data_IF_155630317976
#
_entry.id   IF_155630317976
#
_cell.length_a   1.000
_cell.length_b   1.000
_cell.length_c   1.000
_cell.angle_alpha   90.00
_cell.angle_beta   90.00
_cell.angle_gamma   90.00
#
_symmetry.space_group_name_H-M   'P 1'
#
loop_
_entity.id
_entity.type
_entity.pdbx_description
1 polymer ?
#
# COMPACT_ATOMS: atom_id res chain seq x y z
N UNK A 1 -12.91 -0.90 16.37
CA UNK A 1 -12.27 0.31 15.55
C UNK A 1 -11.44 0.33 14.41
N UNK A 2 -10.38 -0.31 14.28
CA UNK A 2 -9.80 -0.48 13.30
C UNK A 2 -10.12 -0.92 11.92
N UNK A 3 -10.73 -2.01 11.94
CA UNK A 3 -11.81 -2.58 10.68
C UNK A 3 -13.00 -1.43 9.99
N UNK A 4 -13.00 -0.58 11.18
CA UNK A 4 -14.12 0.23 10.60
C UNK A 4 -13.63 1.47 10.35
N UNK A 5 -12.45 1.96 10.47
CA UNK A 5 -11.18 3.15 9.73
C UNK A 5 -10.96 2.55 8.75
N UNK A 6 -10.75 1.12 8.20
CA UNK A 6 -10.13 0.88 6.88
C UNK A 6 -11.39 0.47 6.52
N UNK A 7 -12.59 0.50 6.39
CA UNK A 7 -13.46 -0.01 5.65
C UNK A 7 -14.16 1.97 5.35
N UNK A 8 -14.17 2.30 6.01
CA UNK A 8 -14.87 4.00 5.58
C UNK A 8 -14.39 4.78 5.42
N UNK A 9 -12.28 4.57 5.94
CA UNK A 9 -11.71 6.25 5.91
C UNK A 9 -12.51 7.22 7.00
N UNK A 10 -12.96 6.83 7.97
CA UNK A 10 -13.52 7.55 9.11
C UNK A 10 -12.49 8.62 9.47
N UNK A 11 -12.29 10.11 9.53
CA UNK A 11 -12.08 10.59 10.98
C UNK A 11 -11.74 10.17 12.38
N UNK A 12 -10.44 10.05 13.04
CA UNK A 12 -10.22 10.16 14.01
C UNK A 12 -11.16 10.80 15.32
N UNK A 13 -11.57 12.25 14.77
CA UNK A 13 -12.68 12.31 15.65
C UNK A 13 -13.78 11.77 15.97
N UNK A 14 -14.45 11.35 14.49
CA UNK A 14 -15.80 10.88 14.40
C UNK A 14 -15.50 9.43 14.78
N UNK A 15 -15.02 8.34 14.82
CA UNK A 15 -14.45 6.98 15.85
C UNK A 15 -14.03 7.55 17.27
N UNK A 16 -13.75 8.79 17.35
CA UNK A 16 -13.46 8.79 18.95
C UNK A 16 -14.86 9.42 19.69
N UNK A 17 -15.58 9.77 18.45
CA UNK A 17 -17.63 9.91 19.42
C UNK A 17 -18.07 8.88 19.25
N UNK A 18 -17.92 7.81 18.28
CA UNK A 18 -18.51 6.81 17.94
C UNK A 18 -18.36 5.51 19.06
N UNK A 19 -17.45 5.43 19.89
CA UNK A 19 -16.60 4.92 20.22
C UNK A 19 -16.49 5.17 21.97
N UNK A 20 -16.90 6.65 22.10
CA UNK A 20 -16.99 7.32 23.18
C UNK A 20 -15.47 6.90 24.07
N UNK A 21 -14.07 7.24 23.01
CA UNK A 21 -13.30 7.66 23.73
C UNK A 21 -12.49 8.91 23.03
N UNK A 22 -10.90 8.89 23.68
CA UNK A 22 -10.24 10.28 23.01
C UNK A 22 -9.67 9.85 22.01
N UNK A 23 -9.23 10.92 20.71
CA UNK A 23 -8.57 10.65 19.85
C UNK A 23 -7.39 10.02 19.48
N UNK A 24 -6.66 10.56 20.98
CA UNK A 24 -5.32 9.40 21.05
C UNK A 24 -5.58 8.09 21.53
N UNK A 25 -6.51 8.03 21.82
CA UNK A 25 -7.29 6.33 21.87
C UNK A 25 -7.44 5.57 20.82
N UNK A 26 -8.12 6.08 19.98
CA UNK A 26 -8.44 6.08 18.61
C UNK A 26 -7.15 5.75 17.34
N UNK A 27 -6.28 6.79 17.65
CA UNK A 27 -4.49 6.71 16.55
C UNK A 27 -3.86 5.50 17.71
N UNK A 28 -3.75 5.06 18.84
CA UNK A 28 -3.19 4.16 19.17
C UNK A 28 -3.63 2.45 18.72
N UNK A 29 -4.66 2.40 19.01
CA UNK A 29 -5.58 1.18 18.61
C UNK A 29 -5.65 0.49 16.88
N UNK A 30 -5.60 2.21 16.44
CA UNK A 30 -5.40 2.28 14.88
C UNK A 30 -4.26 1.81 14.37
N UNK A 31 -3.24 2.42 14.95
CA UNK A 31 -1.95 2.03 14.68
C UNK A 31 -1.33 0.83 15.51
N UNK A 32 -1.75 0.77 16.63
CA UNK A 32 -1.36 -1.06 16.49
C UNK A 32 -2.22 -2.46 16.36
N UNK A 33 -3.17 -2.37 15.72
CA UNK A 33 -3.65 -3.09 14.87
C UNK A 33 -3.58 -3.25 13.57
N UNK A 34 -3.04 -2.13 12.79
CA UNK A 34 -2.12 -2.05 11.24
C UNK A 34 -1.40 -2.67 11.80
N UNK A 35 -0.36 -2.84 12.44
CA UNK A 35 0.79 -3.29 12.61
C UNK A 35 0.83 -4.91 13.20
N UNK A 36 -0.31 -4.92 13.43
CA UNK A 36 -0.50 -6.49 14.13
C UNK A 36 -1.34 -7.18 12.50
N UNK A 37 -2.16 -6.25 12.24
CA UNK A 37 -2.65 -7.03 10.60
C UNK A 37 -1.52 -7.64 9.89
N UNK A 38 -1.00 -6.42 9.70
CA UNK A 38 0.22 -6.59 8.41
C UNK A 38 1.28 -7.90 8.73
N UNK A 39 1.95 -7.95 10.32
CA UNK A 39 2.89 -9.08 10.76
C UNK A 39 1.57 -10.61 10.24
N UNK A 40 0.56 -10.12 10.79
CA UNK A 40 -0.79 -11.77 10.78
C UNK A 40 -0.73 -11.91 8.99
N UNK A 41 -1.51 -11.14 8.42
CA UNK A 41 -2.13 -10.85 7.23
C UNK A 41 -1.23 -11.25 6.10
N UNK A 42 -0.10 -10.25 5.80
CA UNK A 42 0.58 -9.52 4.92
C UNK A 42 1.55 -10.66 4.90
N UNK A 43 2.83 -10.57 6.25
CA UNK A 43 3.93 -11.06 6.46
C UNK A 43 3.77 -12.72 6.59
N UNK A 44 2.85 -13.32 7.15
CA UNK A 44 2.74 -15.10 7.40
C UNK A 44 2.03 -15.30 6.18
N UNK A 45 0.82 -14.53 5.58
CA UNK A 45 -0.52 -15.43 4.77
C UNK A 45 0.22 -15.07 3.61
N UNK A 46 0.22 -13.58 3.23
CA UNK A 46 -0.29 -12.86 1.66
C UNK A 46 1.61 -12.95 1.18
N UNK A 47 2.26 -12.32 1.97
CA UNK A 47 3.88 -12.14 1.03
C UNK A 47 4.47 -12.97 0.16
N UNK A 48 3.85 -13.64 -0.06
CA UNK A 48 4.39 -14.86 -1.07
C UNK A 48 3.33 -15.13 -2.42
N UNK A 49 4.38 -14.85 -3.74
CA UNK A 49 4.10 -14.44 -5.12
C UNK A 49 3.28 -16.05 -5.42
N UNK A 50 1.97 -16.33 -5.87
CA UNK A 50 1.30 -17.63 -5.79
C UNK A 50 2.48 -18.02 -7.16
N UNK A 51 2.38 -19.56 -7.35
CA UNK A 51 3.16 -20.12 -8.83
C UNK A 51 1.77 -20.07 -9.71
N UNK A 52 2.29 -20.35 -11.05
CA UNK A 52 0.73 -19.73 -12.23
C UNK A 52 0.01 -21.17 -11.79
N UNK A 53 0.26 -22.20 -11.38
CA UNK A 53 -0.66 -23.30 -11.21
C UNK A 53 -1.45 -23.31 -10.05
N UNK A 54 -1.23 -22.52 -8.57
CA UNK A 54 -2.17 -21.53 -7.66
C UNK A 54 -3.01 -20.73 -8.13
N UNK A 55 -2.47 -19.99 -8.85
CA UNK A 55 -3.36 -18.78 -9.30
C UNK A 55 -4.80 -19.36 -10.30
N UNK A 56 -3.95 -20.18 -10.96
CA UNK A 56 -5.29 -20.77 -12.13
C UNK A 56 -6.61 -21.82 -11.58
N UNK A 57 -5.98 -22.27 -10.23
CA UNK A 57 -7.17 -22.59 -9.48
C UNK A 57 -8.13 -21.80 -9.01
N UNK A 58 -7.75 -20.37 -8.84
CA UNK A 58 -8.85 -18.99 -8.40
C UNK A 58 -8.97 -18.04 -9.26
N UNK A 59 -8.54 -18.29 -10.25
CA UNK A 59 -8.45 -17.38 -11.42
C UNK A 59 -9.42 -16.60 -12.12
N UNK A 60 -10.13 -15.18 -11.85
CA UNK A 60 -11.13 -14.70 -12.10
C UNK A 60 -11.44 -14.47 -13.14
N UNK A 61 -13.13 -14.10 -13.68
CA UNK A 61 -13.47 -14.26 -14.85
C UNK A 61 -12.67 -13.52 -15.69
N UNK A 62 -12.34 -12.15 -15.76
CA UNK A 62 -11.32 -11.00 -15.87
C UNK A 62 -9.92 -11.39 -16.37
N UNK A 63 -9.54 -12.48 -15.84
CA UNK A 63 -7.64 -13.01 -16.18
C UNK A 63 -8.23 -14.06 -16.98
N UNK A 64 -9.31 -14.64 -17.66
CA UNK A 64 -9.44 -15.92 -18.50
C UNK A 64 -8.59 -16.12 -19.73
N UNK A 65 -8.45 -14.74 -20.07
CA UNK A 65 -7.17 -14.68 -20.98
C UNK A 65 -5.54 -14.51 -21.31
N UNK A 66 -5.26 -14.20 -19.58
CA UNK A 66 -4.45 -14.04 -18.99
C UNK A 66 -3.99 -15.30 -18.35
N UNK A 67 -4.21 -16.52 -18.87
CA UNK A 67 -3.34 -17.82 -17.30
C UNK A 67 -2.36 -17.53 -17.35
N UNK A 68 -1.42 -17.31 -17.85
CA UNK A 68 -0.17 -17.07 -17.25
C UNK A 68 0.50 -16.28 -16.74
N UNK A 69 -0.29 -15.15 -15.93
CA UNK A 69 0.03 -14.27 -15.21
C UNK A 69 -0.09 -14.39 -14.04
N UNK A 70 1.20 -14.39 -12.95
CA UNK A 70 1.43 -14.46 -12.06
C UNK A 70 0.96 -13.54 -10.94
N UNK A 71 1.52 -12.11 -11.14
CA UNK A 71 1.21 -10.81 -10.68
C UNK A 71 1.35 -10.00 -11.32
N UNK A 72 0.00 -8.49 -11.07
CA UNK A 72 0.39 -7.53 -11.91
C UNK A 72 1.15 -6.47 -11.03
N UNK A 73 1.76 -5.80 -11.00
CA UNK A 73 2.56 -4.97 -10.65
C UNK A 73 1.79 -3.42 -11.07
N UNK A 74 2.20 -2.76 -10.41
CA UNK A 74 1.95 -0.67 -10.22
C UNK A 74 2.56 -0.65 -9.65
N UNK A 75 3.01 0.84 -9.63
CA UNK A 75 3.52 2.05 -9.22
C UNK A 75 2.24 2.53 -8.25
N UNK A 76 2.76 2.44 -6.94
CA UNK A 76 1.51 3.55 -6.17
C UNK A 76 2.29 4.47 -5.69
N UNK A 77 1.87 5.70 -5.46
CA UNK A 77 2.13 7.00 -4.78
C UNK A 77 1.27 7.58 -3.50
N UNK A 78 1.84 7.77 -2.16
CA UNK A 78 1.68 8.33 -1.02
C UNK A 78 2.00 10.02 -0.84
N UNK A 79 0.75 10.35 -0.39
CA UNK A 79 0.94 12.01 -0.10
C UNK A 79 1.74 12.10 1.28
N UNK A 80 2.78 13.07 1.17
CA UNK A 80 3.79 13.31 2.35
C UNK A 80 3.70 14.86 2.34
N UNK A 81 3.52 15.31 4.05
CA UNK A 81 4.90 16.66 4.32
C UNK A 81 5.66 16.12 4.06
N UNK A 82 6.45 17.55 3.85
CA UNK A 82 7.81 17.70 3.53
C UNK A 82 8.13 19.32 4.26
N UNK A 83 8.77 19.26 5.22
CA UNK A 83 9.24 20.75 5.48
C UNK A 83 9.78 21.43 4.66
N UNK A 84 9.83 22.73 4.78
CA UNK A 84 9.71 23.73 3.61
C UNK A 84 11.04 24.13 3.50
N UNK A 85 11.70 23.98 4.79
CA UNK A 85 13.74 24.13 5.06
C UNK A 85 14.28 22.82 4.20
N UNK A 86 13.86 21.98 4.11
CA UNK A 86 14.22 21.01 3.45
C UNK A 86 14.18 20.71 1.96
N UNK A 87 15.08 21.78 1.15
CA UNK A 87 14.67 22.21 -0.47
C UNK A 87 15.12 20.58 -1.31
N UNK A 88 15.99 20.24 -0.64
CA UNK A 88 16.85 18.24 -1.45
C UNK A 88 15.58 17.58 -1.20
N UNK A 89 15.44 17.38 -0.26
CA UNK A 89 14.42 16.41 0.10
C UNK A 89 12.56 16.69 -0.59
N UNK A 90 12.72 18.33 -0.65
CA UNK A 90 11.47 18.52 -1.28
C UNK A 90 11.29 18.68 -3.02
N UNK A 91 12.61 18.57 -3.33
CA UNK A 91 12.66 18.07 -5.09
C UNK A 91 12.59 16.93 -5.31
N UNK A 92 13.17 15.74 -4.33
CA UNK A 92 13.21 14.10 -4.57
C UNK A 92 12.05 13.55 -4.73
N UNK A 93 11.11 14.46 -3.06
CA UNK A 93 10.02 13.74 -3.24
C UNK A 93 8.62 14.23 -3.79
N UNK A 94 9.27 15.36 -5.01
CA UNK A 94 8.24 15.51 -5.77
C UNK A 94 7.79 15.09 -6.87
N UNK A 95 6.79 14.52 -6.50
CA UNK A 95 5.67 13.85 -8.02
C UNK A 95 5.56 15.22 -8.73
N UNK A 96 6.01 15.47 -10.02
CA UNK A 96 5.48 15.78 -11.46
C UNK A 96 4.02 15.31 -12.01
N UNK A 97 3.84 14.49 -11.40
CA UNK A 97 2.43 13.87 -12.29
C UNK A 97 1.42 13.92 -11.00
N UNK A 98 1.44 14.16 -9.79
CA UNK A 98 1.09 14.59 -8.49
C UNK A 98 0.82 15.97 -8.31
N UNK A 99 1.72 16.84 -8.77
CA UNK A 99 2.07 17.67 -8.40
C UNK A 99 2.15 18.14 -7.02
N UNK A 100 2.45 17.23 -6.27
CA UNK A 100 2.94 16.82 -4.77
C UNK A 100 4.33 16.18 -4.54
N UNK A 101 4.28 16.83 -3.12
CA UNK A 101 5.02 15.80 -2.13
C UNK A 101 4.66 13.94 -2.22
N UNK A 102 5.41 13.16 -2.30
CA UNK A 102 5.00 11.55 -2.16
C UNK A 102 5.97 10.91 -2.17
N UNK A 103 5.99 9.56 -1.62
CA UNK A 103 6.31 8.45 -1.80
C UNK A 103 5.85 7.89 -2.57
N UNK A 104 7.06 6.64 -3.47
CA UNK A 104 6.16 5.55 -4.57
C UNK A 104 6.59 4.22 -4.00
N UNK A 105 5.93 3.13 -4.45
CA UNK A 105 6.06 1.97 -3.80
C UNK A 105 5.71 1.18 -5.09
N UNK A 106 6.19 0.30 -5.84
CA UNK A 106 6.15 -0.84 -6.22
C UNK A 106 5.40 -1.91 -5.95
N UNK A 107 3.89 -2.27 -5.88
CA UNK A 107 2.95 -2.59 -5.37
C UNK A 107 2.75 -4.10 -6.38
N UNK A 108 2.61 -5.20 -5.80
CA UNK A 108 2.45 -6.77 -6.80
C UNK A 108 1.32 -7.49 -6.05
N UNK A 109 0.09 -7.72 -7.05
CA UNK A 109 -0.88 -8.25 -6.80
C UNK A 109 -1.06 -9.61 -7.38
N UNK A 110 -1.93 -10.44 -6.95
CA UNK A 110 -2.38 -12.00 -7.44
C UNK A 110 -3.18 -11.60 -8.64
N UNK A 111 -3.67 -12.43 -9.42
CA UNK A 111 -4.75 -12.11 -10.33
C UNK A 111 -6.28 -12.16 -9.43
N UNK A 112 -5.82 -12.77 -8.39
CA UNK A 112 -7.56 -12.60 -7.43
C UNK A 112 -7.82 -11.60 -6.57
N UNK A 113 -6.29 -10.34 -6.89
CA UNK A 113 -7.04 -9.26 -5.86
C UNK A 113 -5.77 -9.06 -4.65
N UNK A 114 -4.93 -10.49 -4.21
CA UNK A 114 -4.54 -10.34 -2.85
C UNK A 114 -3.35 -9.41 -3.08
N UNK A 115 -2.60 -8.40 -2.18
CA UNK A 115 -1.81 -7.92 -2.29
C UNK A 115 -0.38 -9.19 -2.10
N UNK A 116 1.00 -9.16 -3.34
CA UNK A 116 1.41 -10.45 -2.47
C UNK A 116 2.84 -9.37 -2.54
N UNK A 117 3.16 -8.49 -3.11
CA UNK A 117 4.75 -8.10 -2.96
C UNK A 117 4.30 -6.25 -2.62
N UNK A 118 4.89 -5.65 -1.67
CA UNK A 118 5.24 -4.00 -1.74
C UNK A 118 6.81 -3.80 -1.72
N UNK A 119 7.49 -2.98 -2.46
CA UNK A 119 8.39 -2.48 -2.37
C UNK A 119 8.75 -1.62 -1.17
N UNK A 120 10.38 -1.45 -0.62
CA UNK A 120 10.79 0.30 -0.18
C UNK A 120 10.19 0.85 -1.02
N UNK A 121 10.04 2.12 0.23
CA UNK A 121 9.62 3.44 -0.81
C UNK A 121 10.66 4.36 -1.44
N UNK A 122 10.60 4.97 -2.60
CA UNK A 122 11.29 5.64 -3.14
C UNK A 122 10.79 7.26 -3.65
N UNK A 123 11.73 7.85 -3.13
CA UNK A 123 11.01 9.43 -3.78
C UNK A 123 10.17 9.37 -5.20
N UNK A 124 8.93 10.53 -4.87
CA UNK A 124 8.42 10.45 -6.07
C UNK A 124 8.98 10.92 -7.43
N UNK A 125 9.62 11.54 -7.28
CA UNK A 125 10.21 11.88 -8.10
C UNK A 125 10.47 10.85 -9.39
N UNK A 126 11.37 9.44 -8.62
CA UNK A 126 11.41 8.77 -8.94
C UNK A 126 10.74 7.96 -10.16
N UNK A 127 11.61 7.69 -11.80
CA UNK A 127 10.28 6.97 -12.35
C UNK A 127 9.71 5.53 -12.18
N UNK A 128 9.22 4.81 -13.21
CA UNK A 128 8.51 3.51 -12.58
C UNK A 128 9.51 2.61 -12.77
N UNK A 129 10.05 2.73 -14.28
CA UNK A 129 10.96 2.27 -14.57
C UNK A 129 12.14 1.40 -13.65
N UNK A 130 12.53 2.58 -12.78
CA UNK A 130 13.83 3.14 -11.95
C UNK A 130 13.33 2.33 -10.72
N UNK A 131 12.01 2.48 -9.84
CA UNK A 131 11.18 1.89 -8.92
C UNK A 131 11.68 0.36 -9.51
N UNK A 132 11.15 -0.02 -10.51
CA UNK A 132 10.88 -1.54 -10.91
C UNK A 132 11.93 -2.14 -10.79
N UNK A 133 12.99 -1.15 -11.50
CA UNK A 133 14.20 -2.37 -11.12
C UNK A 133 14.92 -2.11 -10.16
N UNK A 134 14.86 -1.44 -9.21
CA UNK A 134 15.17 -1.74 -7.86
C UNK A 134 14.32 -2.01 -6.76
N UNK A 135 13.09 -2.60 -6.87
CA UNK A 135 12.13 -3.02 -6.36
C UNK A 135 12.33 -4.37 -5.03
N UNK A 136 13.21 -5.09 -5.77
CA UNK A 136 13.78 -6.74 -5.48
C UNK A 136 12.27 -7.41 -5.35
N UNK A 137 11.60 -7.10 -6.62
CA UNK A 137 10.72 -8.13 -7.05
C UNK A 137 11.39 -8.93 -8.66
#
# INVERSE_FOLDING_TARGET
MTLVKLRNNLPHFDLAVKFNCSKATVSNVVITWINVLHAILFTKCMSNIPTREKNKKCLPGAFKSFTNCCIIIDCTEVFTAVSRQSMNIQRDTYSSYKHRNTWKALIGIAPNGVVTFVSSLFPGSTSDKMVTLNSGL
#
